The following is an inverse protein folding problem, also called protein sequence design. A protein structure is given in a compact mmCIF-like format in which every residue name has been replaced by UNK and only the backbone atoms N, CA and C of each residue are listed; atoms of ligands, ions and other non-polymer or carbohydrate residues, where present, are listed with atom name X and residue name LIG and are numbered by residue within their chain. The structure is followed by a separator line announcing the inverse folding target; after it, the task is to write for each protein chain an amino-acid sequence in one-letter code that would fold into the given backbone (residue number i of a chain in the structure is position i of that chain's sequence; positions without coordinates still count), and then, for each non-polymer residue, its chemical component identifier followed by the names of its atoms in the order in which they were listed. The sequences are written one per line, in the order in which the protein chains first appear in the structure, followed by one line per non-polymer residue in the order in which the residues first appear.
data_IF_402039939561
#
_entry.id   IF_402039939561
#
_cell.length_a   1.000
_cell.length_b   1.000
_cell.length_c   1.000
_cell.angle_alpha   90.00
_cell.angle_beta   90.00
_cell.angle_gamma   90.00
#
_symmetry.space_group_name_H-M   'P 1'
#
loop_
_entity.id
_entity.type
_entity.pdbx_description
1 polymer ?
#
# COMPACT_ATOMS: atom_id res chain seq x y z
N UNK A 1 5.79 16.80 -43.05
CA UNK A 1 6.89 16.73 -42.58
C UNK A 1 6.24 16.22 -41.19
N UNK A 2 6.79 15.56 -40.40
CA UNK A 2 5.89 14.52 -39.40
C UNK A 2 6.02 15.16 -38.20
N UNK A 3 5.18 16.01 -37.88
CA UNK A 3 5.38 16.37 -35.97
C UNK A 3 5.36 14.93 -35.27
N UNK A 4 7.03 14.16 -35.13
CA UNK A 4 7.28 13.40 -34.02
C UNK A 4 7.13 13.94 -32.59
N UNK A 5 6.40 14.44 -32.12
CA UNK A 5 6.11 14.62 -30.66
C UNK A 5 6.25 12.96 -29.64
N UNK A 6 7.65 12.86 -29.31
CA UNK A 6 8.05 11.88 -28.64
C UNK A 6 7.03 12.03 -27.24
N UNK A 7 6.68 11.28 -26.70
CA UNK A 7 5.03 10.99 -25.86
C UNK A 7 6.11 10.19 -25.08
N UNK A 8 6.74 11.26 -23.69
CA UNK A 8 7.29 11.01 -22.50
C UNK A 8 6.45 9.62 -21.43
N UNK A 9 6.61 8.53 -22.05
CA UNK A 9 6.23 7.46 -21.31
C UNK A 9 7.06 7.70 -19.70
N UNK A 10 6.45 7.70 -18.64
CA UNK A 10 6.42 7.80 -17.19
C UNK A 10 6.78 6.33 -16.83
N UNK A 11 7.73 6.38 -16.42
CA UNK A 11 7.62 4.88 -15.04
C UNK A 11 7.77 4.89 -14.05
N UNK A 12 7.33 4.18 -13.34
CA UNK A 12 6.98 4.61 -11.80
C UNK A 12 7.90 2.53 -11.57
N UNK A 13 8.46 3.40 -10.42
CA UNK A 13 9.39 2.65 -9.61
C UNK A 13 8.33 1.84 -8.51
N UNK A 14 7.57 0.43 -9.72
CA UNK A 14 6.37 0.29 -8.66
C UNK A 14 7.02 -0.84 -7.50
N UNK A 15 8.28 -1.02 -6.88
CA UNK A 15 8.65 -2.07 -5.84
C UNK A 15 8.89 -0.70 -4.66
N UNK A 16 9.11 0.74 -4.88
CA UNK A 16 9.25 1.63 -4.09
C UNK A 16 8.12 1.86 -3.89
N UNK A 17 7.00 2.00 -4.34
CA UNK A 17 5.46 2.02 -4.35
C UNK A 17 4.54 1.18 -3.21
N UNK A 18 5.36 -0.42 -3.37
CA UNK A 18 4.59 -1.31 -2.86
C UNK A 18 5.44 -0.85 -1.39
N UNK A 19 6.97 -0.90 -1.13
CA UNK A 19 7.32 -1.31 -0.33
C UNK A 19 6.88 -0.06 0.83
N UNK A 20 6.80 1.22 0.40
CA UNK A 20 6.26 2.65 1.26
C UNK A 20 4.37 2.05 1.76
N UNK A 21 3.87 0.88 1.47
CA UNK A 21 2.32 1.30 1.33
C UNK A 21 2.50 0.03 2.37
N UNK A 22 3.46 -0.95 2.34
CA UNK A 22 3.76 -2.01 3.18
C UNK A 22 4.42 -1.18 4.47
N UNK A 23 5.06 -0.52 4.70
CA UNK A 23 6.24 0.45 5.91
C UNK A 23 5.35 0.73 6.71
N UNK A 24 4.22 1.98 5.62
CA UNK A 24 2.97 2.69 6.24
C UNK A 24 1.85 1.81 7.23
N UNK A 25 1.27 0.43 6.36
CA UNK A 25 0.57 -0.12 6.81
C UNK A 25 0.89 -0.92 7.71
N UNK A 26 2.36 -1.10 8.28
CA UNK A 26 2.83 -1.88 9.03
C UNK A 26 2.67 -0.87 10.40
N UNK A 27 2.90 0.24 10.37
CA UNK A 27 3.15 1.15 11.49
C UNK A 27 1.74 1.50 11.77
N UNK A 28 0.39 1.33 11.09
CA UNK A 28 -0.93 2.04 11.49
C UNK A 28 -1.44 0.59 11.44
N UNK A 29 -0.89 -0.29 11.35
CA UNK A 29 -1.38 -1.64 11.41
C UNK A 29 -1.38 -1.42 13.71
N UNK A 30 -0.27 -1.77 13.68
CA UNK A 30 0.42 -2.02 14.80
C UNK A 30 -0.06 -1.04 15.58
N UNK A 31 -0.57 0.66 15.74
CA UNK A 31 -0.91 1.37 16.23
C UNK A 31 -2.05 1.17 16.80
N UNK A 32 -3.28 0.78 15.45
CA UNK A 32 -4.55 -0.01 15.58
C UNK A 32 -4.64 -0.80 16.66
N UNK A 33 -3.62 -2.06 16.64
CA UNK A 33 -3.63 -3.08 17.46
C UNK A 33 -3.88 -3.17 18.60
N UNK A 34 -3.09 -2.37 19.33
CA UNK A 34 -2.59 -1.56 20.41
C UNK A 34 -3.42 0.05 20.79
N UNK A 35 -4.39 0.42 20.22
CA UNK A 35 -5.38 1.23 20.66
C UNK A 35 -6.82 0.62 20.49
N UNK A 36 -7.40 -0.27 20.33
CA UNK A 36 -8.23 -0.88 21.24
C UNK A 36 -8.32 -2.19 21.97
N UNK A 37 -6.91 -2.49 22.12
CA UNK A 37 -6.25 -3.90 22.84
C UNK A 37 -5.20 -3.65 23.86
N UNK A 38 -5.24 -3.54 24.65
CA UNK A 38 -3.83 -3.44 25.44
C UNK A 38 -2.77 -4.35 25.43
N UNK A 39 -3.37 -5.48 24.89
CA UNK A 39 -2.65 -6.88 25.01
C UNK A 39 -3.03 -8.02 23.25
N UNK A 40 -2.97 -6.89 22.36
CA UNK A 40 -3.50 -7.57 21.27
C UNK A 40 -2.83 -8.77 21.26
N UNK A 41 -3.67 -9.78 20.29
CA UNK A 41 -2.84 -11.13 20.11
C UNK A 41 -2.25 -10.53 18.65
N UNK A 42 -1.35 -11.81 18.45
CA UNK A 42 -0.39 -12.39 17.08
C UNK A 42 -1.29 -11.84 16.05
N UNK A 43 -2.16 -12.89 15.86
CA UNK A 43 -3.12 -12.58 14.74
C UNK A 43 -3.86 -11.74 14.53
N UNK A 44 -4.49 -10.53 15.63
CA UNK A 44 -5.19 -9.31 15.37
C UNK A 44 -4.39 -8.16 14.95
N UNK A 45 -3.04 -8.28 15.33
CA UNK A 45 -1.62 -7.64 14.70
C UNK A 45 -1.31 -8.05 13.21
N UNK A 46 -1.84 -9.62 12.93
CA UNK A 46 -1.75 -9.36 11.39
C UNK A 46 -2.33 -9.19 10.41
N UNK A 47 -3.86 -9.07 11.03
CA UNK A 47 -5.18 -8.46 10.15
C UNK A 47 -5.50 -7.45 10.40
N UNK A 48 -4.41 -6.88 11.23
CA UNK A 48 -4.74 -4.83 11.48
C UNK A 48 -3.50 -4.41 10.23
N UNK A 49 -2.67 -4.88 10.13
CA UNK A 49 -0.93 -4.76 9.16
C UNK A 49 -2.00 -5.39 7.71
N UNK A 50 -2.39 -6.36 7.86
CA UNK A 50 -2.46 -6.93 6.11
C UNK A 50 -3.75 -6.03 5.89
N UNK A 51 -4.96 -5.57 6.29
CA UNK A 51 -5.79 -4.34 6.33
C UNK A 51 -5.33 -3.27 5.78
N UNK A 52 -3.89 -3.04 6.76
CA UNK A 52 -3.63 -1.46 6.29
C UNK A 52 -2.77 -1.35 5.05
N UNK A 53 -2.08 -2.70 4.62
CA UNK A 53 -1.40 -2.74 3.64
C UNK A 53 -2.14 -2.66 2.51
N UNK A 54 -3.17 -3.64 2.60
CA UNK A 54 -4.61 -3.61 1.01
C UNK A 54 -4.78 -2.24 1.02
N UNK A 55 -5.46 -1.64 1.90
CA UNK A 55 -5.83 -0.08 1.55
C UNK A 55 -5.51 0.38 1.44
N UNK A 56 -3.88 0.57 1.57
CA UNK A 56 -3.17 1.41 1.37
C UNK A 56 -2.65 1.14 -0.42
N UNK A 57 -2.45 0.11 -0.62
CA UNK A 57 -2.48 -0.45 -2.35
C UNK A 57 -3.27 -0.32 -3.11
N UNK A 58 -4.84 0.09 -2.34
CA UNK A 58 -5.99 -0.24 -3.02
C UNK A 58 -6.14 1.46 -3.33
N UNK A 59 -5.55 2.37 -2.61
CA UNK A 59 -5.39 3.73 -3.09
C UNK A 59 -4.64 4.25 -4.70
N UNK A 60 -4.14 3.07 -4.44
CA UNK A 60 -2.71 3.51 -5.78
C UNK A 60 -2.76 2.02 -6.81
N UNK A 61 -3.62 1.18 -6.90
CA UNK A 61 -3.45 0.32 -7.83
C UNK A 61 -5.55 -0.16 -8.07
N UNK A 62 -5.69 -0.21 -9.11
CA UNK A 62 -6.46 -0.65 -9.37
C UNK A 62 -6.69 -2.05 -9.58
N UNK A 63 -7.30 -2.81 -8.44
CA UNK A 63 -7.42 -4.54 -8.98
C UNK A 63 -8.39 -5.01 -9.66
N UNK A 64 -9.06 -4.52 -10.16
CA UNK A 64 -10.49 -4.59 -10.44
C UNK A 64 -10.62 -4.78 -12.45
N UNK A 65 -9.83 -4.10 -12.63
CA UNK A 65 -9.24 -3.77 -13.92
C UNK A 65 -7.75 -4.33 -14.44
N UNK A 66 -7.79 -5.64 -14.72
CA UNK A 66 -6.98 -6.58 -15.02
C UNK A 66 -7.02 -6.57 -16.84
#
# INVERSE_FOLDING_TARGET
MSDNEKIKHIRFKTYWIIQRAVEEGIAYGLKRAHKHEDNPTKDKIAIEIERAVMLALDEIIDFERG
#
